data_IF_436510862776
#
_entry.id   IF_436510862776
#
_cell.length_a   1.000
_cell.length_b   1.000
_cell.length_c   1.000
_cell.angle_alpha   90.00
_cell.angle_beta   90.00
_cell.angle_gamma   90.00
#
_symmetry.space_group_name_H-M   'P 1'
#
loop_
_entity.id
_entity.type
_entity.pdbx_description
1 polymer ?
#
# COMPACT_ATOMS: atom_id res chain seq x y z
N UNK A 1 18.26 2.76 -29.45
CA UNK A 1 17.49 2.73 -28.32
C UNK A 1 15.96 3.60 -28.48
N UNK A 2 14.95 2.82 -28.79
CA UNK A 2 13.73 3.55 -28.22
C UNK A 2 13.13 3.65 -26.98
N UNK A 3 12.59 4.60 -26.32
CA UNK A 3 11.93 4.57 -25.06
C UNK A 3 11.00 3.85 -25.00
N UNK A 4 11.06 3.05 -24.03
CA UNK A 4 9.59 1.96 -23.88
C UNK A 4 8.90 2.98 -23.42
N UNK A 5 7.86 3.10 -24.21
CA UNK A 5 6.60 3.94 -23.73
C UNK A 5 6.32 2.89 -22.57
N UNK A 6 6.44 3.21 -21.05
CA UNK A 6 5.20 2.68 -20.61
C UNK A 6 3.93 3.79 -20.68
N UNK A 7 2.93 2.54 -20.69
CA UNK A 7 1.61 3.40 -20.48
C UNK A 7 1.38 3.66 -19.60
N UNK A 8 0.76 4.99 -19.59
CA UNK A 8 0.76 5.91 -18.54
C UNK A 8 0.02 5.86 -17.35
N UNK A 9 -1.26 4.39 -17.70
CA UNK A 9 -1.84 3.83 -16.54
C UNK A 9 -2.13 2.59 -17.13
N UNK A 10 -2.62 1.32 -16.79
CA UNK A 10 -2.76 0.15 -16.95
C UNK A 10 -4.28 -0.15 -16.20
N UNK A 11 -5.48 -1.10 -16.98
CA UNK A 11 -6.78 -1.55 -16.80
C UNK A 11 -5.92 -2.43 -15.16
N UNK A 12 -6.77 -2.43 -14.16
CA UNK A 12 -6.90 -3.23 -13.34
C UNK A 12 -8.50 -3.55 -12.69
N UNK A 13 -8.86 -4.77 -12.50
CA UNK A 13 -10.22 -5.38 -12.65
C UNK A 13 -10.49 -5.21 -10.84
N UNK A 14 -12.01 -5.62 -10.27
CA UNK A 14 -12.07 -5.95 -8.96
C UNK A 14 -11.47 -7.15 -8.38
N UNK A 15 -11.58 -8.41 -9.31
CA UNK A 15 -10.63 -9.59 -8.76
C UNK A 15 -9.25 -9.49 -9.04
N UNK A 16 -8.62 -8.62 -10.04
CA UNK A 16 -7.05 -8.41 -9.97
C UNK A 16 -6.74 -7.70 -8.31
N UNK A 17 -7.61 -6.78 -8.14
CA UNK A 17 -7.23 -6.15 -6.81
C UNK A 17 -7.43 -7.13 -5.53
N UNK A 18 -8.76 -8.12 -5.75
CA UNK A 18 -8.78 -9.04 -4.79
C UNK A 18 -7.72 -10.11 -4.20
N UNK A 19 -7.10 -10.27 -5.69
CA UNK A 19 -5.87 -11.21 -5.62
C UNK A 19 -4.57 -10.57 -4.93
N UNK A 20 -4.32 -9.21 -5.44
CA UNK A 20 -3.38 -8.14 -4.62
C UNK A 20 -3.50 -8.07 -3.50
N UNK A 21 -4.87 -8.39 -2.94
CA UNK A 21 -5.42 -7.70 -1.62
C UNK A 21 -5.03 -8.67 -0.30
N UNK A 22 -5.10 -10.01 -1.47
CA UNK A 22 -5.04 -11.43 -0.26
C UNK A 22 -3.75 -12.06 -0.64
N UNK A 23 -2.54 -11.39 -1.61
CA UNK A 23 -1.38 -12.48 -2.18
C UNK A 23 -0.53 -12.61 -0.80
N UNK A 24 -0.54 -11.74 0.10
CA UNK A 24 0.37 -11.50 1.03
C UNK A 24 -0.15 -12.65 2.48
N UNK A 25 -1.42 -12.81 2.43
CA UNK A 25 -2.50 -14.10 3.29
C UNK A 25 -1.60 -15.45 3.10
N UNK A 26 -0.96 -15.75 4.72
CA UNK A 26 -0.49 -17.55 4.40
C UNK A 26 -1.54 -18.47 3.90
N UNK A 27 -0.86 -19.60 3.78
CA UNK A 27 -1.62 -20.73 3.41
C UNK A 27 -2.39 -21.00 4.50
N UNK A 28 -3.70 -21.44 3.94
CA UNK A 28 -4.63 -22.19 5.16
C UNK A 28 -5.06 -21.25 6.83
N UNK A 29 -4.86 -19.49 6.27
CA UNK A 29 -5.08 -18.88 6.58
C UNK A 29 -6.89 -18.53 6.36
N UNK A 30 -7.96 -18.09 7.00
CA UNK A 30 -9.45 -17.56 7.20
C UNK A 30 -9.36 -16.10 5.63
N UNK A 31 -9.88 -16.49 5.23
CA UNK A 31 -9.78 -15.20 4.72
C UNK A 31 -10.07 -13.59 5.49
N UNK A 32 -8.98 -12.65 5.38
CA UNK A 32 -8.85 -11.63 6.10
C UNK A 32 -9.52 -10.69 5.75
N UNK A 33 -9.80 -10.17 4.58
CA UNK A 33 -10.40 -8.91 4.38
C UNK A 33 -12.20 -9.36 4.41
N UNK A 34 -12.69 -8.16 5.22
CA UNK A 34 -14.12 -7.80 5.47
C UNK A 34 -15.41 -7.83 4.44
N UNK A 35 -16.21 -7.97 4.86
CA UNK A 35 -17.48 -7.52 3.50
C UNK A 35 -17.43 -6.81 2.99
N UNK A 36 -17.03 -5.19 3.86
CA UNK A 36 -16.80 -4.00 3.56
C UNK A 36 -15.76 -3.94 2.54
N UNK A 37 -15.39 -4.51 1.64
CA UNK A 37 -14.12 -5.08 0.26
C UNK A 37 -15.30 -5.09 -0.68
N UNK A 38 -17.08 -5.26 -0.78
CA UNK A 38 -17.50 -5.57 -1.78
C UNK A 38 -18.27 -3.62 -2.21
N UNK A 39 -17.86 -3.05 -1.13
CA UNK A 39 -18.60 -1.82 -1.19
C UNK A 39 -17.71 -1.16 -1.54
N UNK A 40 -16.37 -1.27 -0.62
CA UNK A 40 -15.24 -0.61 -1.43
C UNK A 40 -14.54 -1.10 -2.97
N UNK A 41 -15.32 -1.94 -3.10
CA UNK A 41 -14.80 -2.10 -4.76
C UNK A 41 -16.03 -1.92 -6.10
N UNK A 42 -17.04 -1.85 -5.28
CA UNK A 42 -17.58 -1.14 -5.72
C UNK A 42 -17.88 0.73 -5.82
N UNK A 43 -17.17 1.15 -4.64
CA UNK A 43 -16.96 2.76 -5.06
C UNK A 43 -15.77 3.21 -5.41
N UNK A 44 -14.64 2.02 -5.78
CA UNK A 44 -13.29 2.16 -6.29
C UNK A 44 -14.10 1.95 -7.64
N UNK A 45 -14.27 1.35 -8.64
CA UNK A 45 -15.19 1.11 -9.77
C UNK A 45 -15.68 2.57 -10.28
N UNK A 46 -16.43 3.11 -9.37
CA UNK A 46 -16.74 4.22 -9.78
C UNK A 46 -15.97 5.51 -9.64
N UNK A 47 -14.73 5.72 -9.18
CA UNK A 47 -13.90 6.39 -9.14
C UNK A 47 -13.49 6.97 -10.58
N UNK A 48 -13.48 5.63 -11.56
CA UNK A 48 -13.18 6.10 -12.92
C UNK A 48 -14.48 6.05 -13.49
N UNK A 49 -14.91 7.06 -14.68
CA UNK A 49 -16.40 7.30 -15.37
C UNK A 49 -16.03 6.45 -16.64
N UNK A 50 -15.10 5.79 -16.69
CA UNK A 50 -14.97 4.65 -18.19
C UNK A 50 -14.93 3.21 -17.60
N UNK A 51 -14.82 3.09 -16.75
CA UNK A 51 -14.92 1.98 -15.62
C UNK A 51 -15.86 0.99 -16.04
N UNK A 52 -17.15 1.07 -16.57
CA UNK A 52 -18.09 -0.13 -17.11
C UNK A 52 -18.10 0.35 -18.64
N UNK A 53 -17.29 0.44 -19.45
CA UNK A 53 -17.06 0.88 -21.07
C UNK A 53 -16.99 -0.87 -21.42
N UNK A 54 -16.25 -1.70 -20.82
CA UNK A 54 -15.86 -2.58 -21.39
C UNK A 54 -16.78 -4.51 -21.04
N UNK A 55 -15.97 -5.53 -21.65
CA UNK A 55 -16.87 -6.54 -20.79
C UNK A 55 -16.31 -6.66 -19.73
N UNK A 56 -14.99 -6.40 -19.30
CA UNK A 56 -14.95 -6.63 -17.96
C UNK A 56 -14.28 -5.14 -16.92
N UNK A 57 -15.51 -4.52 -16.35
CA UNK A 57 -15.43 -3.73 -15.70
C UNK A 57 -13.81 -3.53 -15.04
N UNK A 58 -13.03 -2.18 -15.54
CA UNK A 58 -11.77 -2.24 -14.81
C UNK A 58 -11.28 -0.83 -14.40
N UNK A 59 -10.67 -0.25 -13.83
CA UNK A 59 -10.23 1.50 -12.82
C UNK A 59 -8.65 1.30 -13.91
N UNK A 60 -8.77 2.74 -14.43
CA UNK A 60 -7.55 2.92 -15.15
C UNK A 60 -6.53 3.05 -13.97
N UNK A 61 -5.59 2.79 -14.16
CA UNK A 61 -4.27 2.84 -12.43
C UNK A 61 -3.11 3.43 -13.06
N UNK A 62 -3.25 4.55 -12.38
CA UNK A 62 -1.21 5.22 -13.10
C UNK A 62 -0.18 4.53 -12.73
N UNK A 63 0.44 3.95 -13.91
CA UNK A 63 1.98 3.65 -13.85
C UNK A 63 2.71 4.38 -13.05
N UNK A 64 2.99 5.69 -12.27
CA UNK A 64 3.70 6.07 -11.57
C UNK A 64 4.22 5.51 -10.49
N UNK A 65 3.18 5.09 -9.34
CA UNK A 65 3.61 4.17 -8.15
C UNK A 65 4.57 3.27 -8.16
N UNK A 66 4.38 2.43 -9.80
CA UNK A 66 4.87 1.65 -9.89
C UNK A 66 6.67 1.62 -10.32
N UNK A 67 6.90 2.69 -10.90
CA UNK A 67 7.95 3.47 -11.17
C UNK A 67 8.80 3.85 -9.94
N UNK A 68 8.28 4.69 -9.75
CA UNK A 68 8.52 5.08 -8.05
C UNK A 68 9.28 3.86 -7.05
N UNK A 69 8.12 2.88 -6.80
CA UNK A 69 8.88 1.68 -6.55
C UNK A 69 9.52 0.98 -6.85
N UNK A 70 9.96 0.70 -7.94
CA UNK A 70 11.10 0.59 -8.49
C UNK A 70 12.96 1.01 -8.69
N UNK A 71 12.33 2.23 -8.74
CA UNK A 71 13.26 3.57 -8.16
C UNK A 71 13.90 3.12 -6.74
N UNK A 72 13.12 2.98 -6.34
CA UNK A 72 13.17 2.78 -4.37
C UNK A 72 14.07 1.63 -4.38
N UNK A 73 13.35 0.67 -4.81
CA UNK A 73 14.09 -0.53 -4.85
C UNK A 73 15.93 -0.91 -5.30
N UNK A 74 15.13 0.25 -6.33
CA UNK A 74 17.25 0.20 -6.81
C UNK A 74 18.21 1.39 -5.89
N UNK A 75 17.36 1.49 -5.29
CA UNK A 75 17.96 2.38 -4.45
C UNK A 75 18.19 4.23 -4.72
N UNK A 76 17.17 4.05 -5.98
CA UNK A 76 16.94 5.68 -6.20
C UNK A 76 15.49 6.13 -5.66
N UNK A 77 15.21 6.71 -4.28
CA UNK A 77 14.08 6.58 -4.20
C UNK A 77 13.59 8.22 -4.62
N UNK A 78 12.30 8.87 -5.19
CA UNK A 78 11.98 9.72 -5.92
C UNK A 78 11.66 10.68 -4.94
N UNK A 79 12.90 10.60 -3.61
CA UNK A 79 13.02 11.78 -2.67
C UNK A 79 14.19 11.70 -1.45
N UNK A 80 14.67 12.87 -0.91
CA UNK A 80 15.36 12.27 -0.27
C UNK A 80 14.65 12.21 1.20
N UNK A 81 14.75 11.14 1.97
CA UNK A 81 13.67 10.94 3.47
C UNK A 81 14.57 11.52 4.69
N UNK A 82 15.79 12.25 4.45
CA UNK A 82 17.14 12.47 6.03
C UNK A 82 15.85 14.23 5.47
N UNK A 83 15.47 14.82 4.47
CA UNK A 83 14.54 16.06 4.34
C UNK A 83 12.80 15.92 5.59
N UNK A 84 12.54 15.03 5.60
CA UNK A 84 11.53 14.82 6.66
C UNK A 84 11.98 15.42 7.99
N UNK A 85 11.29 16.13 8.14
CA UNK A 85 11.35 16.88 9.53
C UNK A 85 9.94 16.79 10.51
N UNK A 86 8.86 16.50 10.11
CA UNK A 86 7.90 16.13 10.65
C UNK A 86 7.97 14.94 11.45
N UNK A 87 7.45 14.51 12.84
CA UNK A 87 6.91 13.41 13.64
C UNK A 87 6.61 12.49 13.16
N UNK A 88 7.04 11.38 12.46
CA UNK A 88 7.13 10.68 11.71
C UNK A 88 6.79 8.65 12.27
N UNK A 89 5.41 8.25 11.92
CA UNK A 89 5.28 6.40 12.25
C UNK A 89 5.42 5.88 11.10
N UNK A 90 6.09 4.59 11.17
CA UNK A 90 5.89 3.66 10.36
C UNK A 90 5.15 3.16 10.23
N UNK A 91 3.98 2.39 10.27
CA UNK A 91 2.97 1.31 10.43
C UNK A 91 2.53 0.45 9.27
N UNK A 92 3.05 -0.58 9.44
CA UNK A 92 3.21 -2.13 8.42
C UNK A 92 2.20 -3.49 9.07
N UNK A 93 2.09 -4.12 8.35
CA UNK A 93 1.70 -5.71 8.41
C UNK A 93 2.18 -6.38 8.57
N UNK A 94 2.90 -7.50 9.31
CA UNK A 94 3.79 -8.49 9.05
C UNK A 94 3.82 -9.50 8.18
N UNK A 95 3.18 -10.00 7.26
CA UNK A 95 2.71 -10.56 6.13
C UNK A 95 2.88 -9.38 4.70
N UNK A 96 2.92 -8.30 4.71
CA UNK A 96 3.18 -7.51 4.20
C UNK A 96 4.48 -7.08 3.29
N UNK A 97 4.34 -8.13 1.86
CA UNK A 97 5.23 -8.42 1.33
C UNK A 97 6.06 -7.08 0.15
N UNK A 98 5.62 -6.24 0.61
CA UNK A 98 5.41 -4.93 -0.19
C UNK A 98 6.19 -3.70 0.80
N UNK A 99 6.25 -4.42 2.17
CA UNK A 99 7.17 -3.49 2.85
C UNK A 99 7.49 -4.33 4.48
N UNK A 100 8.37 -4.71 3.96
CA UNK A 100 9.81 -5.49 4.30
C UNK A 100 10.50 -5.05 5.68
N UNK A 101 10.85 -5.64 6.45
CA UNK A 101 11.90 -5.78 7.61
C UNK A 101 12.78 -4.84 7.29
N UNK A 102 13.75 -5.37 5.93
CA UNK A 102 14.72 -4.43 5.21
C UNK A 102 14.10 -3.04 5.26
N UNK A 103 13.17 -3.19 4.40
CA UNK A 103 12.65 -1.61 3.92
C UNK A 103 11.87 -0.74 4.99
N UNK A 104 11.61 -1.10 5.91
CA UNK A 104 10.77 -0.42 7.19
C UNK A 104 12.39 0.11 8.13
N UNK A 105 13.51 -0.78 7.81
CA UNK A 105 14.56 -0.38 8.77
C UNK A 105 15.59 0.60 7.91
N UNK A 106 15.30 0.69 6.78
CA UNK A 106 16.00 1.04 5.65
C UNK A 106 15.67 2.52 6.06
N UNK A 107 14.12 2.67 5.73
CA UNK A 107 13.74 3.88 5.42
C UNK A 107 13.33 4.72 6.72
N UNK A 108 13.41 4.14 8.23
CA UNK A 108 13.13 5.06 9.29
C UNK A 108 14.82 5.27 9.88
N UNK A 109 15.83 4.36 9.63
CA UNK A 109 17.15 5.09 9.64
C UNK A 109 17.28 6.42 8.23
N UNK A 110 16.98 6.24 7.55
CA UNK A 110 17.42 7.71 6.50
C UNK A 110 16.55 8.68 7.07
N UNK A 111 15.78 8.84 7.91
CA UNK A 111 14.72 9.77 8.11
C UNK A 111 15.37 10.43 9.02
N UNK A 112 16.63 11.33 9.00
CA UNK A 112 17.26 12.11 9.73
C UNK A 112 17.00 13.17 10.93
N UNK A 113 16.34 14.18 10.17
CA UNK A 113 15.74 15.12 10.53
C UNK A 113 14.46 15.32 11.07
N UNK A 114 13.76 14.03 11.53
CA UNK A 114 12.46 14.44 12.07
C UNK A 114 12.73 14.35 13.83
N UNK A 115 11.84 14.84 14.40
CA UNK A 115 11.90 14.97 15.74
C UNK A 115 11.85 14.05 16.63
N UNK A 116 10.60 12.70 15.85
CA UNK A 116 10.35 11.65 16.44
C UNK A 116 9.81 10.90 15.46
N UNK A 117 10.40 9.88 15.77
CA UNK A 117 10.07 8.45 14.93
C UNK A 117 10.20 7.02 15.33
N UNK A 118 8.70 6.34 14.68
CA UNK A 118 8.40 5.08 15.36
C UNK A 118 8.12 3.92 14.24
N UNK A 119 8.50 2.94 14.40
CA UNK A 119 8.27 1.78 13.41
C UNK A 119 7.30 0.69 14.35
N UNK A 120 5.72 0.30 13.94
CA UNK A 120 5.01 -0.15 14.34
C UNK A 120 4.76 -1.68 13.80
N UNK A 121 5.06 -3.08 13.53
CA UNK A 121 4.67 -3.82 13.06
C UNK A 121 3.42 -4.80 13.77
N UNK A 122 2.57 -4.66 12.95
CA UNK A 122 1.00 -5.34 13.08
C UNK A 122 1.36 -6.74 12.67
N UNK A 123 1.19 -7.88 13.76
CA UNK A 123 0.89 -9.25 13.67
C UNK A 123 -0.56 -9.47 12.51
N UNK A 124 -0.19 -10.49 11.95
CA UNK A 124 -1.18 -10.64 10.72
C UNK A 124 -1.88 -9.69 9.78
N UNK A 125 -1.14 -8.78 10.12
CA UNK A 125 -1.59 -7.73 8.55
C UNK A 125 -0.91 -7.81 7.53
N UNK A 126 -1.82 -7.52 6.08
CA UNK A 126 -0.98 -7.63 4.98
C UNK A 126 -1.35 -6.04 4.79
N UNK A 127 -1.10 -5.82 3.24
CA UNK A 127 -0.80 -4.35 2.54
C UNK A 127 -1.78 -3.82 2.92
N UNK A 128 -3.03 -4.56 2.78
CA UNK A 128 -4.05 -3.90 2.53
C UNK A 128 -5.07 -3.95 4.20
N UNK A 129 -4.39 -3.76 4.57
CA UNK A 129 -5.09 -4.38 6.52
C UNK A 129 -5.82 -2.88 7.04
N UNK A 130 -6.18 -1.93 6.42
CA UNK A 130 -7.80 -1.11 6.60
C UNK A 130 -8.55 -1.46 6.22
N UNK A 131 -8.64 -2.69 5.26
CA UNK A 131 -10.28 -3.57 4.67
C UNK A 131 -10.11 -4.61 5.32
N UNK A 132 -8.92 -5.20 6.07
CA UNK A 132 -8.64 -6.65 6.52
C UNK A 132 -9.45 -6.37 8.51
N UNK A 133 -9.66 -7.52 8.36
CA UNK A 133 -10.37 -8.48 10.06
C UNK A 133 -9.57 -7.49 11.16
N UNK A 134 -8.27 -7.13 11.19
CA UNK A 134 -7.30 -6.95 11.99
C UNK A 134 -7.27 -5.27 11.53
N UNK A 135 -8.48 -4.34 11.02
CA UNK A 135 -7.67 -3.28 10.79
C UNK A 135 -7.73 -2.23 11.87
N UNK A 136 -8.28 -2.88 13.15
CA UNK A 136 -8.48 -1.77 14.60
C UNK A 136 -7.57 -1.57 14.83
N UNK A 137 -6.22 -2.59 14.64
CA UNK A 137 -4.94 -2.48 15.49
C UNK A 137 -4.19 -1.26 14.62
N UNK A 138 -4.12 -1.06 13.22
CA UNK A 138 -3.56 0.34 12.50
C UNK A 138 -4.19 1.49 12.52
N UNK A 139 -5.69 1.15 13.06
CA UNK A 139 -6.47 2.39 13.75
C UNK A 139 -5.77 2.99 14.68
N UNK A 140 -5.80 2.18 15.90
CA UNK A 140 -5.24 2.13 17.06
C UNK A 140 -3.66 3.15 17.28
N UNK A 141 -2.69 2.17 16.20
CA UNK A 141 -1.59 2.86 15.81
C UNK A 141 -1.43 4.16 15.33
N UNK A 142 -1.91 4.60 13.90
CA UNK A 142 -2.39 6.04 13.92
C UNK A 142 -2.98 6.72 14.52
N UNK A 143 -3.77 6.56 15.66
CA UNK A 143 -4.89 7.52 16.41
C UNK A 143 -3.54 7.49 17.88
N UNK A 144 -2.81 6.72 18.28
CA UNK A 144 -1.42 6.57 19.29
C UNK A 144 -0.64 7.57 18.85
N UNK A 145 -0.54 7.72 17.67
CA UNK A 145 0.50 8.61 17.40
C UNK A 145 0.44 9.84 17.54
N UNK A 146 -1.02 10.30 16.54
CA UNK A 146 -1.67 11.71 16.24
C UNK A 146 -2.19 12.09 17.59
N UNK A 147 -2.80 11.94 18.94
CA UNK A 147 -3.34 11.85 19.74
C UNK A 147 -2.27 12.03 20.80
N UNK A 148 -0.94 11.81 20.76
CA UNK A 148 0.03 12.22 21.98
C UNK A 148 0.57 13.72 21.60
#
# INVERSE_FOLDING_TARGET
MRARHHDRWFPLTVAEQHSRFVSDVPDGHPPVLTPQFDQWASEWLATDPVSGGGSTPSVRTPSGPRADMLAAWSGDPPYEPGLIEAPTCIVRGEWDSMCTDEDARGLFAAITSSPLRQDVKISEGGHLMHLESGRRALYRAAAGFLLV
#
